data_IF_999686220648
#
_entry.id   IF_999686220648
#
_cell.length_a   1.000
_cell.length_b   1.000
_cell.length_c   1.000
_cell.angle_alpha   90.00
_cell.angle_beta   90.00
_cell.angle_gamma   90.00
#
_symmetry.space_group_name_H-M   'P 1'
#
loop_
_entity.id
_entity.type
_entity.pdbx_description
1 polymer ?
#
# COMPACT_ATOMS: atom_id res chain seq x y z
N UNK A 1 39.44 -22.87 -7.83
CA UNK A 1 38.95 -21.61 -7.42
C UNK A 1 37.28 -21.47 -6.73
N UNK A 2 36.63 -21.57 -5.85
CA UNK A 2 35.61 -22.30 -5.49
C UNK A 2 34.26 -20.97 -6.01
N UNK A 3 33.84 -20.99 -6.88
CA UNK A 3 32.86 -20.00 -7.52
C UNK A 3 31.83 -19.56 -6.46
N UNK A 4 31.65 -18.92 -5.55
CA UNK A 4 30.45 -18.38 -4.38
C UNK A 4 29.50 -18.60 -5.19
N UNK A 5 28.76 -19.20 -4.72
CA UNK A 5 27.12 -19.16 -4.91
C UNK A 5 26.33 -18.30 -4.44
N UNK A 6 26.25 -16.85 -4.59
CA UNK A 6 26.08 -15.59 -4.27
C UNK A 6 24.01 -16.53 -4.24
N UNK A 7 23.64 -16.19 -3.00
CA UNK A 7 22.06 -16.37 -3.13
C UNK A 7 21.72 -15.00 -3.39
N UNK A 8 20.82 -15.64 -4.66
CA UNK A 8 19.63 -14.25 -4.82
C UNK A 8 18.53 -14.45 -5.07
N UNK A 9 18.32 -15.26 -4.38
CA UNK A 9 16.63 -15.61 -3.96
C UNK A 9 16.26 -15.47 -2.48
N UNK A 10 15.62 -14.48 -1.76
CA UNK A 10 15.11 -14.32 -0.50
C UNK A 10 13.37 -14.76 -0.41
N UNK A 11 13.27 -15.29 0.89
CA UNK A 11 11.72 -14.85 0.99
C UNK A 11 11.71 -13.60 1.76
N UNK A 12 11.10 -12.40 1.93
CA UNK A 12 11.10 -11.31 2.28
C UNK A 12 9.90 -11.46 3.35
N UNK A 13 8.74 -12.01 2.93
CA UNK A 13 7.37 -12.20 4.05
C UNK A 13 6.73 -13.52 4.09
N UNK A 14 6.45 -13.73 5.15
CA UNK A 14 5.06 -14.93 4.77
C UNK A 14 4.28 -14.62 5.38
N UNK A 15 3.01 -14.93 5.07
CA UNK A 15 1.52 -14.51 6.20
C UNK A 15 0.67 -15.31 5.92
N UNK A 16 -0.07 -16.01 6.79
CA UNK A 16 -1.46 -17.02 6.37
C UNK A 16 -3.04 -15.79 6.39
N UNK A 17 -3.33 -16.09 5.49
CA UNK A 17 -4.74 -15.09 5.26
C UNK A 17 -5.72 -15.83 4.95
N UNK A 18 -6.58 -16.02 5.63
CA UNK A 18 -8.17 -16.61 5.01
C UNK A 18 -8.15 -18.50 4.58
N UNK A 19 -7.09 -19.05 5.09
CA UNK A 19 -6.83 -20.32 4.61
C UNK A 19 -6.13 -20.21 3.51
N UNK A 20 -5.08 -19.04 3.03
CA UNK A 20 -4.06 -19.06 2.16
C UNK A 20 -2.68 -18.48 2.59
N UNK A 21 -1.79 -19.29 2.14
CA UNK A 21 -0.61 -18.72 2.13
C UNK A 21 0.45 -17.29 1.63
N UNK A 22 0.43 -16.55 2.17
CA UNK A 22 1.44 -15.15 0.88
C UNK A 22 2.24 -15.29 1.13
N UNK A 23 3.15 -15.44 0.06
CA UNK A 23 4.57 -15.36 -0.08
C UNK A 23 5.10 -14.16 -0.70
N UNK A 24 5.84 -12.95 0.11
CA UNK A 24 6.73 -12.23 -0.82
C UNK A 24 8.08 -12.74 -0.94
N UNK A 25 8.99 -13.12 -1.70
CA UNK A 25 10.24 -13.00 -2.89
C UNK A 25 10.79 -11.87 -3.51
N UNK A 26 12.38 -12.32 -2.72
CA UNK A 26 12.96 -11.36 -4.28
C UNK A 26 13.99 -12.34 -4.52
N UNK A 27 13.79 -12.31 -5.74
CA UNK A 27 14.80 -13.02 -6.75
C UNK A 27 15.36 -12.44 -7.79
N UNK A 28 16.86 -12.04 -7.86
CA UNK A 28 17.24 -11.88 -9.03
C UNK A 28 16.93 -10.09 -9.58
N UNK A 29 16.95 -9.26 -8.29
CA UNK A 29 16.03 -7.81 -9.10
C UNK A 29 14.97 -7.52 -9.00
N UNK A 30 14.19 -8.88 -8.84
CA UNK A 30 12.58 -8.92 -8.93
C UNK A 30 11.79 -8.92 -7.70
N UNK A 31 10.93 -8.34 -7.02
CA UNK A 31 10.17 -8.08 -6.05
C UNK A 31 8.70 -9.43 -6.78
N UNK A 32 8.71 -10.41 -5.58
CA UNK A 32 6.99 -11.07 -6.58
C UNK A 32 6.35 -11.50 -4.93
N UNK A 33 4.89 -11.05 -5.30
CA UNK A 33 3.81 -11.60 -4.27
C UNK A 33 3.15 -12.91 -4.63
N UNK A 34 3.68 -14.14 -4.32
CA UNK A 34 2.73 -15.06 -4.17
C UNK A 34 1.66 -15.51 -3.31
N UNK A 35 0.37 -15.93 -3.98
CA UNK A 35 0.20 -16.84 -3.40
C UNK A 35 -0.69 -18.16 -2.98
N UNK A 36 -0.14 -19.10 -2.32
CA UNK A 36 -0.34 -20.85 -2.26
C UNK A 36 -1.63 -20.89 -1.56
N UNK A 37 -2.41 -21.79 -2.20
CA UNK A 37 -3.17 -22.62 -1.64
C UNK A 37 -3.54 -23.88 -2.23
N UNK A 38 -3.33 -24.65 -1.11
CA UNK A 38 -2.83 -26.21 -1.26
C UNK A 38 -1.59 -26.28 -2.24
N UNK A 39 -1.43 -26.95 -2.97
CA UNK A 39 -0.51 -27.10 -3.74
C UNK A 39 0.05 -26.07 -4.78
N UNK A 40 -1.32 -24.91 -4.81
CA UNK A 40 -1.08 -23.85 -6.08
C UNK A 40 -0.14 -22.70 -5.99
N UNK A 41 0.62 -22.39 -6.74
CA UNK A 41 1.33 -21.25 -5.76
C UNK A 41 1.17 -19.91 -7.34
N UNK A 42 0.02 -19.23 -6.78
CA UNK A 42 0.33 -17.99 -7.87
C UNK A 42 0.80 -16.80 -7.51
N UNK A 43 1.65 -16.22 -8.71
CA UNK A 43 2.13 -14.85 -8.72
C UNK A 43 1.08 -13.96 -9.17
N UNK A 44 1.09 -12.96 -7.98
CA UNK A 44 0.02 -12.13 -8.00
C UNK A 44 0.55 -10.87 -8.22
N UNK A 45 1.82 -10.64 -7.86
CA UNK A 45 2.66 -9.22 -8.45
C UNK A 45 3.95 -9.51 -8.60
N UNK A 46 4.69 -8.80 -9.23
CA UNK A 46 5.67 -8.97 -10.15
C UNK A 46 6.31 -6.98 -10.04
N UNK A 47 7.71 -6.64 -9.76
CA UNK A 47 8.11 -5.55 -9.96
C UNK A 47 9.66 -5.42 -9.47
N UNK A 48 10.53 -4.10 -9.84
CA UNK A 48 11.61 -4.50 -9.79
C UNK A 48 11.81 -2.57 -8.30
N UNK A 49 11.13 -2.56 -8.39
CA UNK A 49 10.84 -1.45 -7.61
C UNK A 49 10.60 -2.00 -6.32
N UNK A 50 11.29 -1.70 -5.33
CA UNK A 50 11.46 -2.59 -3.96
C UNK A 50 10.46 -2.08 -2.79
N UNK A 51 10.10 -0.36 -2.95
CA UNK A 51 9.10 0.30 -1.81
C UNK A 51 7.91 -0.14 -2.87
N UNK A 52 7.76 0.32 -3.55
CA UNK A 52 6.55 -0.36 -4.40
C UNK A 52 6.03 -1.97 -3.84
N UNK A 53 6.80 -2.77 -4.13
CA UNK A 53 6.54 -4.32 -4.09
C UNK A 53 6.14 -4.36 -1.73
N UNK A 54 6.89 -3.63 -0.89
CA UNK A 54 6.84 -3.78 0.50
C UNK A 54 5.97 -2.63 0.75
N UNK A 55 5.31 -2.06 -0.15
CA UNK A 55 3.69 -1.21 0.05
C UNK A 55 2.86 -2.32 -0.42
N UNK A 56 2.60 -2.84 -1.44
CA UNK A 56 1.82 -3.85 -2.17
C UNK A 56 1.79 -4.55 -1.07
N UNK A 57 3.06 -5.59 -0.44
CA UNK A 57 3.17 -6.49 0.51
C UNK A 57 1.99 -6.12 1.64
N UNK A 58 2.25 -4.98 2.16
CA UNK A 58 1.76 -4.29 3.46
C UNK A 58 0.17 -4.17 3.34
N UNK A 59 -0.58 -3.55 2.16
CA UNK A 59 -1.68 -3.94 1.78
C UNK A 59 -2.57 -5.10 1.54
N UNK A 60 -1.35 -6.01 0.74
CA UNK A 60 -2.31 -7.84 0.65
C UNK A 60 -2.36 -8.07 2.03
N UNK A 61 -1.71 -8.18 2.97
CA UNK A 61 -1.86 -8.53 4.70
C UNK A 61 -1.88 -7.72 5.16
N UNK A 62 -2.86 -6.95 4.84
CA UNK A 62 -4.03 -6.28 5.69
C UNK A 62 -2.96 -5.03 6.81
N UNK A 63 -1.78 -4.34 6.92
CA UNK A 63 -1.37 -4.07 7.41
C UNK A 63 -1.47 -2.80 7.44
N UNK A 64 -2.26 -2.05 5.93
CA UNK A 64 -2.64 -0.75 6.38
C UNK A 64 -4.00 -1.24 6.16
N UNK A 65 -4.92 -0.36 6.86
CA UNK A 65 -5.97 -0.09 6.03
C UNK A 65 -6.23 0.74 4.72
N UNK A 66 -7.20 0.49 4.30
CA UNK A 66 -7.33 1.20 3.26
C UNK A 66 -6.88 2.65 2.50
N UNK A 67 -5.62 2.96 2.18
CA UNK A 67 -5.57 4.20 1.34
C UNK A 67 -6.09 4.03 -0.02
N UNK A 68 -7.26 4.87 0.08
CA UNK A 68 -7.48 5.15 -1.23
C UNK A 68 -6.63 5.15 -2.26
N UNK A 69 -6.47 4.66 -3.41
CA UNK A 69 -5.72 4.26 -4.35
C UNK A 69 -5.76 6.19 -5.04
N UNK A 70 -4.64 6.60 -5.33
CA UNK A 70 -4.31 7.91 -6.13
C UNK A 70 -5.17 8.01 -7.17
N UNK A 71 -5.62 7.15 -8.19
CA UNK A 71 -6.33 7.20 -9.29
C UNK A 71 -7.61 7.89 -9.13
N UNK A 72 -8.27 7.56 -7.41
CA UNK A 72 -9.27 8.23 -7.35
C UNK A 72 -9.45 9.91 -7.01
N UNK A 73 -8.34 10.17 -6.90
CA UNK A 73 -7.97 11.79 -6.97
C UNK A 73 -8.34 12.70 -7.83
N UNK A 74 -9.18 11.82 -8.72
CA UNK A 74 -9.26 13.18 -9.80
C UNK A 74 -10.64 13.25 -9.55
N UNK A 75 -11.40 12.39 -9.24
CA UNK A 75 -13.03 12.74 -8.62
C UNK A 75 -13.14 13.64 -7.41
N UNK A 76 -12.24 12.99 -6.48
CA UNK A 76 -12.57 13.53 -5.15
C UNK A 76 -12.01 14.69 -4.97
N UNK A 77 -11.58 15.83 -5.82
CA UNK A 77 -11.23 16.92 -5.92
C UNK A 77 -12.11 17.90 -6.87
N UNK A 78 -13.35 16.94 -7.38
CA UNK A 78 -14.21 18.09 -8.44
C UNK A 78 -15.27 18.06 -6.79
N UNK A 79 -15.48 17.76 -6.00
CA UNK A 79 -16.74 17.88 -4.72
C UNK A 79 -16.46 18.57 -4.05
N UNK A 80 -15.26 18.94 -3.80
CA UNK A 80 -14.76 19.91 -2.81
C UNK A 80 -14.80 21.58 -2.58
N UNK A 81 -14.56 21.46 -3.75
CA UNK A 81 -14.47 22.80 -4.92
C UNK A 81 -16.21 23.35 -5.36
N UNK A 82 -17.10 22.94 -4.81
CA UNK A 82 -18.59 23.35 -4.84
C UNK A 82 -19.21 24.04 -3.50
N UNK A 83 -18.86 23.89 -2.34
CA UNK A 83 -19.28 23.76 -1.03
C UNK A 83 -18.35 25.10 -0.70
N UNK A 84 -17.73 25.88 -0.86
CA UNK A 84 -16.25 26.99 -0.82
C UNK A 84 -17.00 28.42 -0.94
N UNK A 85 -18.79 28.64 -1.27
CA UNK A 85 -18.77 29.85 -1.67
C UNK A 85 -20.07 30.09 -0.16
N UNK A 86 -19.69 29.93 0.72
CA UNK A 86 -20.81 30.87 1.42
C UNK A 86 -20.13 32.14 2.31
N UNK A 87 -20.65 33.39 2.21
CA UNK A 87 -19.69 34.60 2.88
C UNK A 87 -20.78 34.56 4.21
N UNK A 88 -20.00 34.36 5.37
CA UNK A 88 -21.00 34.38 6.61
C UNK A 88 -20.56 35.49 7.52
N UNK A 89 -21.04 36.85 7.11
CA UNK A 89 -20.99 38.09 7.63
C UNK A 89 -21.52 37.76 8.88
N UNK A 90 -21.18 38.16 10.30
CA UNK A 90 -21.96 39.50 10.79
C UNK A 90 -21.35 38.44 12.66
N UNK A 91 -20.60 39.30 13.61
CA UNK A 91 -20.68 39.57 14.81
C UNK A 91 -20.89 38.92 15.41
N UNK A 92 -19.77 38.95 16.87
CA UNK A 92 -20.55 38.98 18.07
C UNK A 92 -19.71 39.47 18.98
N UNK A 93 -19.54 41.16 19.47
CA UNK A 93 -18.77 41.59 20.39
C UNK A 93 -19.29 41.31 21.99
N UNK A 94 -18.06 40.40 22.77
CA UNK A 94 -17.93 40.99 23.98
C UNK A 94 -17.31 39.89 25.28
N UNK A 95 -16.32 40.91 25.65
CA UNK A 95 -15.47 41.04 27.01
C UNK A 95 -14.66 39.80 27.03
N UNK A 96 -13.29 40.26 27.76
CA UNK A 96 -13.13 40.63 28.81
C UNK A 96 -11.41 40.82 28.67
N UNK A 97 -11.59 42.15 29.63
CA UNK A 97 -9.90 42.49 29.59
C UNK A 97 -8.12 42.21 29.18
N UNK A 98 -7.96 44.10 29.14
CA UNK A 98 -7.04 44.04 29.98
C UNK A 98 -6.33 45.63 30.24
#
# INVERSE_FOLDING_TARGET
>A
MAQQQAVHKFVLGNKELEGKVAEFQYDKGWYSITDIVGEERNVIYKSRNAQEAYMKWNVYIGRKKERVIPDDRRKANQEKNELGNRPQRENHETRDRS
#
